data_IF_743896592600
#
_entry.id   IF_743896592600
#
_cell.length_a   1.000
_cell.length_b   1.000
_cell.length_c   1.000
_cell.angle_alpha   90.00
_cell.angle_beta   90.00
_cell.angle_gamma   90.00
#
_symmetry.space_group_name_H-M   'P 1'
#
loop_
_entity.id
_entity.type
_entity.pdbx_description
1 polymer ?
#
# COMPACT_ATOMS: atom_id res chain seq x y z
N UNK A 1 -26.58 -11.23 -0.34
CA UNK A 1 -25.94 -11.10 1.30
C UNK A 1 -25.18 -11.68 1.00
N UNK A 2 -23.83 -10.78 1.82
CA UNK A 2 -22.47 -11.03 2.05
C UNK A 2 -22.52 -12.49 2.94
N UNK A 3 -22.07 -13.70 2.77
CA UNK A 3 -21.71 -14.17 4.01
C UNK A 3 -20.83 -13.86 4.89
N UNK A 4 -20.97 -14.25 6.32
CA UNK A 4 -19.66 -13.31 7.23
C UNK A 4 -18.78 -14.02 6.54
N UNK A 5 -18.21 -15.35 6.80
CA UNK A 5 -16.58 -15.71 6.19
C UNK A 5 -16.44 -14.83 4.60
N UNK A 6 -17.43 -14.54 4.11
CA UNK A 6 -16.66 -14.07 2.91
C UNK A 6 -16.44 -12.53 3.24
N UNK A 7 -17.35 -11.65 3.80
CA UNK A 7 -17.06 -10.19 5.01
C UNK A 7 -15.73 -10.18 5.46
N UNK A 8 -15.02 -11.80 5.95
CA UNK A 8 -13.99 -11.55 7.09
C UNK A 8 -12.51 -12.00 5.89
N UNK A 9 -13.15 -12.98 4.89
CA UNK A 9 -11.75 -12.56 3.82
C UNK A 9 -11.61 -11.39 3.21
N UNK A 10 -12.74 -10.72 3.07
CA UNK A 10 -12.62 -10.09 2.29
C UNK A 10 -11.86 -8.44 2.95
N UNK A 11 -11.87 -8.60 4.11
CA UNK A 11 -11.50 -7.73 5.25
C UNK A 11 -10.59 -8.05 5.33
N UNK A 12 -9.72 -9.49 5.62
CA UNK A 12 -8.43 -9.69 5.59
C UNK A 12 -7.84 -9.80 4.42
N UNK A 13 -8.30 -9.50 3.25
CA UNK A 13 -7.55 -9.36 1.62
C UNK A 13 -7.24 -7.81 1.79
N UNK A 14 -8.03 -6.53 2.38
CA UNK A 14 -7.69 -5.56 2.31
C UNK A 14 -6.52 -5.03 3.34
N UNK A 15 -6.81 -5.58 4.65
CA UNK A 15 -6.21 -5.36 5.58
C UNK A 15 -5.13 -6.71 6.36
N UNK A 16 -4.36 -7.47 5.51
CA UNK A 16 -3.44 -8.39 6.05
C UNK A 16 -3.19 -8.15 7.27
N UNK A 17 -2.70 -7.05 7.95
CA UNK A 17 -2.29 -6.89 9.36
C UNK A 17 -3.42 -6.61 10.35
N UNK A 18 -4.58 -6.94 9.93
CA UNK A 18 -5.75 -6.49 11.06
C UNK A 18 -5.55 -7.90 12.17
N UNK A 19 -5.06 -7.67 13.07
CA UNK A 19 -5.20 -8.72 14.16
C UNK A 19 -6.35 -8.96 14.82
N UNK A 20 -6.45 -10.88 14.88
CA UNK A 20 -8.21 -10.89 15.55
C UNK A 20 -8.89 -10.16 16.07
N UNK A 21 -8.05 -10.17 16.90
CA UNK A 21 -8.71 -8.62 18.22
C UNK A 21 -9.57 -7.23 17.62
N UNK A 22 -8.43 -7.23 16.63
CA UNK A 22 -9.04 -5.47 15.90
C UNK A 22 -9.99 -6.03 14.84
N UNK A 23 -10.25 -7.08 14.34
CA UNK A 23 -11.29 -7.72 13.36
C UNK A 23 -12.69 -7.98 14.48
N UNK A 24 -12.25 -8.54 15.46
CA UNK A 24 -13.57 -9.04 16.64
C UNK A 24 -13.91 -7.73 17.30
N UNK A 25 -12.99 -6.50 17.25
CA UNK A 25 -13.77 -5.18 17.42
C UNK A 25 -14.55 -4.59 16.97
N UNK A 26 -14.68 -4.97 15.63
CA UNK A 26 -15.64 -4.81 14.33
C UNK A 26 -16.96 -5.50 14.24
N UNK A 27 -16.69 -6.55 14.89
CA UNK A 27 -17.88 -7.52 15.11
C UNK A 27 -18.51 -6.74 16.44
N UNK A 28 -17.78 -6.54 17.77
CA UNK A 28 -18.34 -5.98 18.93
C UNK A 28 -18.79 -4.67 18.53
N UNK A 29 -18.55 -3.76 17.96
CA UNK A 29 -18.91 -2.25 17.25
C UNK A 29 -20.08 -2.28 16.52
N UNK A 30 -20.62 -3.77 16.12
CA UNK A 30 -21.86 -3.81 14.93
C UNK A 30 -21.72 -3.21 13.23
N UNK A 31 -20.22 -3.09 13.41
CA UNK A 31 -19.79 -2.50 12.30
C UNK A 31 -20.21 -3.53 11.13
N UNK A 32 -20.03 -4.54 11.38
CA UNK A 32 -19.58 -6.28 10.17
C UNK A 32 -21.37 -6.73 10.02
N UNK A 33 -22.11 -6.56 11.02
CA UNK A 33 -23.50 -6.22 11.22
C UNK A 33 -24.45 -5.36 10.28
N UNK A 34 -23.76 -4.16 10.31
CA UNK A 34 -24.39 -3.10 9.17
C UNK A 34 -24.54 -3.55 7.80
N UNK A 35 -23.15 -4.27 7.37
CA UNK A 35 -22.73 -4.19 6.06
C UNK A 35 -24.05 -6.00 5.72
N UNK A 36 -23.59 -6.74 6.70
CA UNK A 36 -24.29 -7.90 6.27
C UNK A 36 -25.63 -8.16 6.55
N UNK A 37 -26.11 -7.00 7.37
CA UNK A 37 -27.62 -6.31 7.46
C UNK A 37 -28.06 -5.42 6.03
N UNK A 38 -26.98 -5.30 5.47
CA UNK A 38 -27.34 -4.23 4.05
C UNK A 38 -27.91 -2.55 4.40
N UNK A 39 -27.03 -2.22 5.88
CA UNK A 39 -28.06 -0.73 6.19
C UNK A 39 -26.80 -0.31 5.96
N UNK A 40 -25.70 -0.89 5.57
CA UNK A 40 -24.19 0.11 5.19
C UNK A 40 -23.92 -0.78 4.03
N UNK A 41 -22.69 -0.41 3.07
CA UNK A 41 -21.77 -1.31 2.28
C UNK A 41 -20.62 -1.09 2.62
N UNK A 42 -19.81 -2.32 2.04
CA UNK A 42 -18.55 -2.64 2.53
C UNK A 42 -17.45 -1.04 2.59
N UNK A 43 -17.51 -0.30 1.42
CA UNK A 43 -16.85 1.12 1.45
C UNK A 43 -16.99 1.77 2.74
N UNK A 44 -18.11 1.77 3.11
CA UNK A 44 -18.17 2.28 4.60
C UNK A 44 -17.74 1.45 5.76
N UNK A 45 -17.61 0.15 5.88
CA UNK A 45 -16.70 -0.53 6.69
C UNK A 45 -15.40 -0.10 6.63
N UNK A 46 -14.61 -0.78 5.45
CA UNK A 46 -13.36 -0.16 4.54
C UNK A 46 -13.00 1.26 4.76
N UNK A 47 -13.65 2.21 5.13
CA UNK A 47 -13.09 3.35 5.66
C UNK A 47 -13.30 3.41 6.92
N UNK A 48 -14.14 3.21 7.36
CA UNK A 48 -14.47 2.70 8.91
C UNK A 48 -12.97 2.23 10.12
N UNK A 49 -12.66 0.90 9.45
CA UNK A 49 -11.70 0.13 9.51
C UNK A 49 -10.53 1.10 9.34
N UNK A 50 -9.72 2.17 8.08
CA UNK A 50 -8.87 3.27 8.40
C UNK A 50 -8.97 3.64 9.33
N UNK A 51 -9.83 4.54 9.25
CA UNK A 51 -9.90 5.40 10.75
C UNK A 51 -9.69 5.04 11.92
N UNK A 52 -10.12 3.80 12.09
CA UNK A 52 -9.50 3.36 13.34
C UNK A 52 -8.26 2.84 13.64
N UNK A 53 -7.54 2.69 12.35
CA UNK A 53 -6.36 1.88 11.92
C UNK A 53 -5.23 3.37 11.99
N UNK A 54 -5.80 3.98 11.61
CA UNK A 54 -5.17 5.58 11.56
C UNK A 54 -5.49 6.53 13.05
N UNK A 55 -6.09 6.33 13.49
CA UNK A 55 -6.42 6.81 15.19
C UNK A 55 -5.34 5.94 16.42
N UNK A 56 -5.14 4.67 16.25
CA UNK A 56 -4.19 3.71 16.82
C UNK A 56 -2.71 3.77 16.34
N UNK A 57 -2.81 4.79 14.86
CA UNK A 57 -1.00 4.73 14.55
C UNK A 57 -1.11 3.95 13.96
N UNK A 58 -2.08 3.12 12.99
CA UNK A 58 -1.25 1.73 12.64
C UNK A 58 -1.68 1.64 10.79
N UNK A 59 -1.45 2.92 10.66
CA UNK A 59 -1.89 3.26 8.84
C UNK A 59 -2.00 1.73 8.08
N UNK A 60 -2.98 1.48 7.61
CA UNK A 60 -2.94 0.77 6.58
C UNK A 60 -1.93 0.17 5.55
N UNK A 61 -1.49 -0.30 5.14
CA UNK A 61 -0.51 -0.73 3.97
C UNK A 61 -0.90 0.13 3.56
N UNK A 62 0.03 1.42 2.84
CA UNK A 62 -0.11 2.34 1.81
C UNK A 62 -0.37 2.07 0.87
N UNK A 63 -1.37 1.38 0.56
CA UNK A 63 -2.50 1.91 -0.63
C UNK A 63 -1.79 3.49 -1.59
N UNK A 64 -1.14 3.46 -2.81
CA UNK A 64 -0.86 4.88 -2.84
C UNK A 64 -1.95 6.07 -3.22
N UNK A 65 -2.34 7.13 -2.37
CA UNK A 65 -2.85 7.98 -2.53
C UNK A 65 -3.37 8.58 -4.29
N UNK A 66 -4.50 8.30 -4.35
CA UNK A 66 -5.31 8.07 -5.79
C UNK A 66 -5.20 9.85 -6.08
N UNK A 67 -3.66 9.83 -6.51
CA UNK A 67 -3.43 11.81 -6.70
C UNK A 67 -3.40 11.82 -8.35
N UNK A 68 -3.63 13.04 -8.65
CA UNK A 68 -4.43 13.91 -10.11
C UNK A 68 -3.20 14.78 -9.96
N UNK A 69 -2.99 15.07 -11.23
CA UNK A 69 -2.22 16.14 -11.62
C UNK A 69 -3.26 17.78 -11.87
N UNK A 70 -2.66 18.55 -10.79
CA UNK A 70 -3.75 20.05 -10.53
C UNK A 70 -3.45 20.75 -11.54
N UNK A 71 -4.92 21.53 -11.88
CA UNK A 71 -4.48 22.60 -12.72
C UNK A 71 -3.92 23.67 -12.20
N UNK A 72 -2.33 23.72 -13.10
CA UNK A 72 -1.52 25.16 -12.71
C UNK A 72 -2.19 26.47 -13.05
N UNK A 73 -1.51 27.06 -12.84
CA UNK A 73 -1.97 28.48 -12.94
C UNK A 73 -0.88 28.73 -13.62
N UNK A 74 -1.22 29.91 -14.55
CA UNK A 74 -0.15 30.86 -15.75
C UNK A 74 1.12 31.03 -14.93
N UNK A 75 1.94 30.27 -15.52
CA UNK A 75 3.48 30.82 -14.27
C UNK A 75 4.11 29.64 -13.39
N UNK A 76 3.63 28.71 -12.97
CA UNK A 76 3.71 27.65 -12.02
C UNK A 76 4.93 26.67 -13.20
N UNK A 77 5.87 26.44 -12.82
CA UNK A 77 6.68 25.69 -12.67
C UNK A 77 6.32 24.28 -13.11
N UNK A 78 6.49 23.34 -14.22
CA UNK A 78 6.65 22.39 -14.74
C UNK A 78 7.56 21.18 -13.44
N UNK A 79 6.97 20.46 -13.23
CA UNK A 79 7.66 19.42 -12.66
C UNK A 79 7.93 17.99 -12.99
N UNK A 80 9.08 17.19 -12.99
CA UNK A 80 9.14 16.11 -13.95
C UNK A 80 8.15 14.77 -14.27
N UNK A 81 7.54 14.44 -13.03
CA UNK A 81 6.39 14.02 -12.37
C UNK A 81 5.03 14.01 -13.39
N UNK A 82 5.02 15.31 -13.00
CA UNK A 82 4.14 16.52 -14.02
C UNK A 82 3.88 16.21 -15.55
N UNK A 83 4.88 16.43 -15.90
CA UNK A 83 5.60 16.19 -17.56
C UNK A 83 5.09 14.95 -17.74
N UNK A 84 5.82 14.11 -17.20
CA UNK A 84 5.72 12.45 -17.30
C UNK A 84 3.99 11.95 -17.45
N UNK A 85 3.30 12.51 -16.16
CA UNK A 85 2.04 12.34 -16.23
C UNK A 85 0.90 12.52 -17.31
N UNK A 86 1.80 14.30 -17.89
CA UNK A 86 0.94 14.75 -19.28
C UNK A 86 1.09 13.44 -20.57
N UNK A 87 2.47 13.08 -20.51
CA UNK A 87 2.75 12.37 -21.78
C UNK A 87 1.89 10.94 -21.47
N UNK A 88 1.83 10.10 -20.83
CA UNK A 88 1.16 9.17 -20.47
C UNK A 88 -0.02 9.17 -20.78
N UNK A 89 -0.75 9.94 -19.92
CA UNK A 89 -2.41 10.63 -20.25
C UNK A 89 -2.24 10.67 -21.81
N UNK A 90 -1.49 11.35 -22.30
CA UNK A 90 -1.65 11.55 -23.99
C UNK A 90 -1.28 10.44 -24.60
N UNK A 91 -0.83 9.82 -24.14
CA UNK A 91 -0.15 8.46 -24.64
C UNK A 91 -1.20 7.16 -24.70
N UNK A 92 -1.78 7.35 -23.35
CA UNK A 92 -3.04 6.44 -22.91
C UNK A 92 -4.28 7.25 -23.64
N UNK A 93 -4.72 8.04 -24.21
CA UNK A 93 -5.78 8.56 -24.20
C UNK A 93 -5.90 7.89 -26.27
N UNK A 94 -4.61 7.90 -26.18
CA UNK A 94 -4.85 7.18 -27.95
C UNK A 94 -5.37 5.69 -27.76
N UNK A 95 -5.12 5.18 -27.06
CA UNK A 95 -5.73 2.87 -27.03
C UNK A 95 -7.05 3.40 -27.12
N UNK A 96 -7.33 2.58 -28.05
CA UNK A 96 -8.59 2.52 -29.30
C UNK A 96 -9.92 2.04 -27.96
N UNK A 97 -9.34 1.21 -27.27
CA UNK A 97 -10.51 0.77 -25.80
C UNK A 97 -10.98 1.90 -25.14
N UNK A 98 -10.24 2.90 -24.86
CA UNK A 98 -10.54 4.25 -24.00
C UNK A 98 -12.13 4.54 -25.09
N UNK A 99 -11.82 5.13 -26.19
CA UNK A 99 -12.08 5.93 -27.16
C UNK A 99 -13.68 5.26 -27.17
N UNK A 100 -13.07 4.18 -27.99
CA UNK A 100 -14.82 3.05 -27.47
C UNK A 100 -15.53 2.86 -26.52
N UNK A 101 -15.04 2.50 -25.14
CA UNK A 101 -15.90 2.53 -24.12
C UNK A 101 -16.59 4.17 -23.97
N UNK A 102 -15.73 5.11 -24.02
CA UNK A 102 -15.94 6.39 -23.84
C UNK A 102 -17.55 6.59 -24.72
N UNK A 103 -17.58 6.57 -26.60
CA UNK A 103 -18.43 6.46 -27.21
C UNK A 103 -19.22 5.47 -26.61
N UNK A 104 -19.23 4.55 -26.25
CA UNK A 104 -20.45 3.35 -26.36
C UNK A 104 -21.37 3.68 -25.03
N UNK A 105 -20.33 4.15 -24.09
CA UNK A 105 -20.60 3.93 -22.82
C UNK A 105 -21.04 5.48 -21.93
N UNK A 106 -20.27 6.52 -22.28
CA UNK A 106 -20.28 7.43 -22.02
C UNK A 106 -21.35 8.63 -22.23
N UNK A 107 -21.06 8.37 -23.70
CA UNK A 107 -21.80 9.67 -24.80
C UNK A 107 -21.42 10.74 -24.39
N UNK A 108 -22.69 11.30 -24.42
CA UNK A 108 -23.08 12.75 -23.47
C UNK A 108 -22.72 13.01 -22.82
N UNK A 109 -22.44 11.60 -21.81
CA UNK A 109 -21.81 12.19 -20.14
C UNK A 109 -19.95 12.68 -19.97
N UNK A 110 -19.80 12.59 -21.04
CA UNK A 110 -17.93 12.32 -20.77
C UNK A 110 -17.87 14.22 -21.19
N UNK A 111 -16.44 14.89 -20.63
CA UNK A 111 -15.92 14.08 -19.43
C UNK A 111 -16.94 14.14 -18.18
N UNK A 112 -17.22 12.96 -17.43
CA UNK A 112 -17.71 12.59 -16.29
C UNK A 112 -17.62 13.67 -15.74
N UNK A 113 -17.94 14.35 -14.38
CA UNK A 113 -17.35 14.93 -13.11
C UNK A 113 -16.74 14.30 -12.27
N UNK A 114 -15.87 14.63 -11.49
CA UNK A 114 -15.06 13.50 -11.21
C UNK A 114 -16.35 13.45 -9.27
N UNK A 115 -16.76 14.33 -8.74
CA UNK A 115 -18.00 14.04 -8.18
C UNK A 115 -18.70 13.22 -8.10
N UNK A 116 -19.35 12.79 -9.39
CA UNK A 116 -20.31 11.63 -10.47
C UNK A 116 -19.84 10.52 -10.51
N UNK A 117 -18.47 10.35 -10.73
CA UNK A 117 -18.52 8.46 -10.91
C UNK A 117 -19.13 7.79 -10.07
N UNK A 118 -19.17 8.06 -8.17
CA UNK A 118 -19.84 6.88 -7.66
C UNK A 118 -21.13 6.46 -7.98
N UNK A 119 -22.22 8.04 -8.32
CA UNK A 119 -23.25 7.94 -9.05
C UNK A 119 -23.36 7.24 -10.28
N UNK A 120 -22.20 7.45 -11.37
CA UNK A 120 -22.54 6.40 -12.55
C UNK A 120 -22.30 5.10 -12.34
N UNK A 121 -21.05 4.82 -11.65
CA UNK A 121 -20.73 3.44 -10.85
C UNK A 121 -22.16 2.43 -10.42
N UNK A 122 -22.69 3.17 -9.54
CA UNK A 122 -23.56 2.44 -9.08
C UNK A 122 -24.60 2.41 -10.02
N UNK A 123 -25.01 3.13 -10.74
CA UNK A 123 -26.21 3.01 -11.40
C UNK A 123 -25.92 1.60 -12.71
N UNK A 124 -24.73 2.18 -13.18
CA UNK A 124 -24.27 0.59 -14.02
C UNK A 124 -24.34 -0.58 -13.24
N UNK A 125 -24.07 -0.45 -12.17
CA UNK A 125 -24.14 -1.25 -11.19
C UNK A 125 -25.03 -2.41 -10.55
N UNK A 126 -26.41 -1.22 -10.33
CA UNK A 126 -27.80 -1.25 -10.16
C UNK A 126 -28.80 -1.84 -11.93
N UNK A 127 -28.26 -1.68 -12.90
CA UNK A 127 -28.79 -2.03 -13.99
C UNK A 127 -28.14 -3.37 -14.02
N UNK A 128 -26.69 -3.83 -14.50
CA UNK A 128 -26.40 -5.14 -14.74
C UNK A 128 -26.59 -6.06 -13.45
N UNK A 129 -27.13 -5.34 -12.17
CA UNK A 129 -27.53 -6.62 -10.94
C UNK A 129 -28.90 -6.83 -11.17
N UNK A 130 -30.03 -6.05 -11.97
CA UNK A 130 -31.49 -5.75 -11.88
C UNK A 130 -31.36 -7.77 -12.81
N UNK A 131 -31.81 -8.43 -11.86
CA UNK A 131 -32.31 -9.90 -12.32
C UNK A 131 -31.13 -10.96 -12.21
N UNK A 132 -29.98 -10.76 -12.21
CA UNK A 132 -29.20 -11.56 -12.00
C UNK A 132 -29.29 -12.33 -10.65
N UNK A 133 -28.90 -13.53 -9.99
CA UNK A 133 -28.84 -14.29 -9.17
C UNK A 133 -27.50 -13.22 -8.08
N UNK A 134 -28.16 -12.62 -6.72
CA UNK A 134 -26.77 -12.08 -6.23
C UNK A 134 -25.64 -13.12 -5.50
N UNK A 135 -25.78 -14.23 -6.34
CA UNK A 135 -24.64 -15.20 -6.10
C UNK A 135 -23.75 -15.53 -7.35
N UNK A 136 -22.23 -15.44 -7.46
CA UNK A 136 -21.56 -15.65 -7.95
C UNK A 136 -21.86 -17.17 -8.37
N UNK A 137 -21.91 -17.78 -9.55
CA UNK A 137 -21.93 -18.78 -10.38
C UNK A 137 -20.20 -19.92 -9.20
N UNK A 138 -20.49 -20.79 -8.95
CA UNK A 138 -18.90 -21.39 -8.04
C UNK A 138 -18.31 -21.10 -9.23
N UNK A 139 -16.93 -21.24 -8.94
CA UNK A 139 -15.83 -21.14 -10.28
C UNK A 139 -15.67 -19.85 -10.66
N UNK A 140 -16.37 -18.68 -10.30
CA UNK A 140 -16.03 -17.37 -11.06
C UNK A 140 -15.46 -16.53 -9.66
N UNK A 141 -14.26 -16.07 -9.63
CA UNK A 141 -14.00 -15.20 -8.99
C UNK A 141 -14.14 -13.62 -8.60
N UNK A 142 -14.56 -13.44 -7.46
CA UNK A 142 -15.61 -12.00 -7.30
C UNK A 142 -14.21 -10.99 -7.93
N UNK A 143 -14.73 -10.23 -9.18
CA UNK A 143 -14.27 -9.23 -9.91
C UNK A 143 -14.69 -7.85 -9.29
N UNK A 144 -13.30 -7.06 -8.71
CA UNK A 144 -13.91 -5.87 -8.15
C UNK A 144 -12.57 -4.98 -9.04
N UNK A 145 -13.99 -3.48 -9.20
CA UNK A 145 -13.27 -2.65 -9.94
C UNK A 145 -13.10 -1.71 -8.94
N UNK A 146 -11.52 -1.00 -8.81
CA UNK A 146 -11.25 0.01 -7.78
C UNK A 146 -11.62 1.47 -8.52
N UNK A 147 -11.99 2.14 -7.79
CA UNK A 147 -11.76 3.62 -8.30
C UNK A 147 -11.83 4.80 -7.21
N UNK A 148 -12.00 5.76 -7.28
CA UNK A 148 -11.00 7.09 -6.37
C UNK A 148 -12.57 8.44 -6.94
N UNK A 149 -12.59 8.77 -5.64
CA UNK A 149 -13.52 9.96 -5.29
C UNK A 149 -12.88 10.89 -5.17
N UNK A 150 -13.68 12.50 -5.39
CA UNK A 150 -12.62 13.71 -4.95
C UNK A 150 -11.82 13.83 -3.57
N UNK A 151 -10.76 14.10 -3.57
CA UNK A 151 -10.50 14.49 -2.21
C UNK A 151 -10.06 13.07 -1.26
N UNK A 152 -10.22 12.12 -1.30
CA UNK A 152 -10.28 10.95 -0.98
C UNK A 152 -9.00 10.33 -1.00
N UNK A 153 -8.07 10.12 -0.22
CA UNK A 153 -6.91 9.67 -0.26
C UNK A 153 -6.79 7.62 -0.57
N UNK A 154 -7.67 7.34 -0.44
CA UNK A 154 -7.78 5.74 -0.70
C UNK A 154 -8.93 5.61 -1.95
N UNK A 155 -8.86 3.96 -2.45
CA UNK A 155 -9.24 3.61 -3.19
C UNK A 155 -10.64 2.83 -2.67
N UNK A 156 -12.07 3.22 -3.24
CA UNK A 156 -13.24 2.27 -3.19
C UNK A 156 -13.20 1.40 -4.30
N UNK A 157 -14.14 0.54 -4.14
CA UNK A 157 -14.60 -0.63 -4.49
C UNK A 157 -15.95 -1.12 -5.00
N UNK A 158 -16.39 -1.32 -6.07
CA UNK A 158 -17.63 -1.85 -6.32
C UNK A 158 -17.44 -3.20 -7.28
N UNK A 159 -18.72 -4.04 -6.81
CA UNK A 159 -18.36 -5.65 -7.71
C UNK A 159 -18.66 -5.37 -9.21
N UNK A 160 -17.95 -6.09 -9.83
CA UNK A 160 -18.31 -6.10 -11.44
C UNK A 160 -19.33 -7.65 -11.81
N UNK A 161 -20.45 -7.33 -12.67
CA UNK A 161 -21.08 -8.27 -13.36
C UNK A 161 -19.93 -8.60 -14.40
N UNK A 162 -20.46 -10.04 -14.41
CA UNK A 162 -19.58 -10.93 -15.41
C UNK A 162 -19.81 -10.67 -16.70
N UNK A 163 -19.05 -10.37 -17.92
CA UNK A 163 -19.77 -9.72 -18.93
C UNK A 163 -19.98 -8.15 -19.18
N UNK A 164 -20.21 -7.83 -17.82
CA UNK A 164 -20.81 -6.47 -17.91
C UNK A 164 -19.51 -5.17 -18.37
N UNK A 165 -20.65 -4.22 -18.04
CA UNK A 165 -20.17 -2.51 -18.55
C UNK A 165 -18.33 -2.62 -17.63
N UNK A 166 -19.05 -2.55 -16.54
CA UNK A 166 -18.43 -2.81 -14.89
C UNK A 166 -16.30 -3.63 -15.20
N UNK A 167 -16.96 -4.75 -15.73
CA UNK A 167 -16.03 -5.74 -16.02
C UNK A 167 -14.86 -5.10 -17.32
N UNK A 168 -15.53 -4.74 -17.94
CA UNK A 168 -15.42 -3.65 -19.29
C UNK A 168 -14.27 -2.93 -18.88
N UNK A 169 -14.65 -2.15 -18.52
CA UNK A 169 -14.14 -0.78 -17.65
C UNK A 169 -12.68 -0.86 -16.58
N UNK A 170 -12.77 -2.64 -16.07
CA UNK A 170 -11.70 -2.77 -15.31
C UNK A 170 -10.69 -3.60 -16.77
N UNK A 171 -11.02 -4.35 -16.78
CA UNK A 171 -10.15 -5.29 -17.40
C UNK A 171 -9.36 -3.51 -18.99
N UNK A 172 -9.85 -2.65 -18.80
CA UNK A 172 -9.55 -1.63 -19.81
C UNK A 172 -8.27 -0.73 -18.72
N UNK A 173 -8.60 -0.33 -17.21
CA UNK A 173 -8.02 0.37 -16.64
C UNK A 173 -6.98 -1.00 -16.08
N UNK A 174 -6.91 -2.30 -15.97
CA UNK A 174 -6.04 -2.89 -15.79
C UNK A 174 -5.02 -3.05 -16.93
N UNK A 175 -5.28 -2.62 -18.24
CA UNK A 175 -3.96 -2.82 -19.18
C UNK A 175 -3.61 -1.59 -19.11
N UNK A 176 -4.18 -0.29 -18.74
CA UNK A 176 -3.39 0.85 -18.41
C UNK A 176 -2.42 0.78 -17.08
N UNK A 177 -3.26 0.31 -16.04
CA UNK A 177 -2.23 0.21 -15.10
C UNK A 177 -0.66 -0.63 -14.99
N UNK A 178 -1.08 -1.53 -16.58
CA UNK A 178 0.39 -2.69 -16.81
C UNK A 178 1.49 -1.78 -17.52
N UNK A 179 0.43 -0.97 -18.52
CA UNK A 179 1.21 -0.22 -19.61
C UNK A 179 2.29 1.20 -19.28
N UNK A 180 1.12 2.14 -18.26
CA UNK A 180 1.61 3.37 -18.03
C UNK A 180 1.86 3.68 -16.80
N UNK A 181 2.34 2.36 -15.90
CA UNK A 181 1.97 2.59 -14.44
C UNK A 181 1.23 3.43 -13.96
N UNK A 182 -0.19 3.63 -14.11
CA UNK A 182 -1.25 4.20 -13.56
C UNK A 182 -1.53 3.22 -12.34
N UNK A 183 -2.32 3.78 -10.93
CA UNK A 183 -3.04 2.76 -10.55
C UNK A 183 -4.22 2.69 -10.94
N UNK A 184 -4.92 1.28 -10.97
CA UNK A 184 -5.87 1.10 -11.42
C UNK A 184 -7.62 1.96 -10.94
N UNK A 185 -7.55 2.38 -10.09
CA UNK A 185 -8.34 3.88 -9.39
C UNK A 185 -7.91 4.97 -10.36
N UNK A 186 -6.79 5.12 -10.39
CA UNK A 186 -6.17 6.04 -11.37
C UNK A 186 -6.84 6.48 -12.88
N UNK A 187 -6.67 5.37 -13.07
CA UNK A 187 -6.86 4.80 -14.45
C UNK A 187 -8.55 4.28 -14.84
N UNK A 188 -9.43 3.98 -14.02
CA UNK A 188 -10.73 4.06 -13.78
C UNK A 188 -10.98 5.78 -13.63
N UNK A 189 -10.53 6.74 -13.00
CA UNK A 189 -11.32 7.99 -12.93
C UNK A 189 -10.41 8.90 -14.17
N UNK A 190 -9.18 8.13 -14.48
CA UNK A 190 -9.05 8.78 -16.26
C UNK A 190 -9.37 8.35 -17.32
N UNK A 191 -10.39 6.93 -17.41
CA UNK A 191 -11.06 6.82 -18.58
C UNK A 191 -12.39 7.53 -18.16
N UNK A 192 -12.92 7.58 -17.58
CA UNK A 192 -14.48 8.51 -17.08
C UNK A 192 -14.48 9.91 -16.89
N UNK A 193 -13.35 10.27 -16.53
CA UNK A 193 -13.20 11.78 -16.37
C UNK A 193 -11.94 12.84 -17.24
N UNK A 194 -11.14 11.88 -17.66
CA UNK A 194 -10.30 12.93 -18.76
C UNK A 194 -8.94 13.31 -17.68
N UNK A 195 -8.94 13.19 -16.35
CA UNK A 195 -8.64 13.55 -15.18
C UNK A 195 -7.37 12.40 -15.55
N UNK A 196 -5.99 13.60 -15.56
CA UNK A 196 -4.58 13.20 -15.79
C UNK A 196 -4.21 12.30 -14.39
N UNK A 197 -3.92 11.01 -14.10
CA UNK A 197 -3.03 10.36 -13.09
C UNK A 197 -2.21 10.67 -13.05
N UNK A 198 -1.57 11.20 -11.29
CA UNK A 198 -0.48 11.62 -11.11
C UNK A 198 0.38 10.19 -10.78
N UNK A 199 1.72 10.11 -11.60
CA UNK A 199 2.53 9.07 -11.90
C UNK A 199 4.31 9.58 -11.46
N UNK A 200 4.99 9.17 -10.12
CA UNK A 200 5.82 9.64 -9.33
C UNK A 200 6.58 8.55 -9.95
N UNK A 201 7.91 9.19 -9.95
CA UNK A 201 8.72 8.74 -10.43
C UNK A 201 9.80 7.39 -9.03
N UNK A 202 9.52 8.04 -8.16
CA UNK A 202 9.98 7.17 -6.66
C UNK A 202 8.37 6.87 -5.91
N UNK A 203 8.69 5.81 -5.38
CA UNK A 203 7.65 5.20 -4.40
C UNK A 203 8.09 4.83 -3.15
N UNK A 204 7.36 4.92 -1.98
CA UNK A 204 7.76 4.46 -0.78
C UNK A 204 6.26 3.77 -0.20
N UNK A 205 6.32 2.39 0.59
CA UNK A 205 5.68 1.82 1.43
C UNK A 205 6.36 1.53 2.39
N UNK A 206 5.58 1.66 3.65
CA UNK A 206 6.19 1.09 4.74
C UNK A 206 5.18 0.60 5.63
N UNK A 207 6.12 -0.46 6.38
CA UNK A 207 5.72 -1.35 7.28
C UNK A 207 5.91 -1.63 8.51
N UNK A 208 4.95 -0.71 9.29
CA UNK A 208 5.37 -0.82 10.48
C UNK A 208 6.27 -1.75 11.24
N UNK A 209 5.13 -3.05 11.31
CA UNK A 209 6.28 -4.34 12.19
C UNK A 209 6.80 -4.63 11.97
N UNK A 210 7.74 -4.62 10.73
CA UNK A 210 9.03 -5.10 10.12
C UNK A 210 9.78 -3.66 10.41
N UNK A 211 9.16 -2.84 10.22
CA UNK A 211 10.33 -1.35 10.02
C UNK A 211 10.80 -1.35 8.68
N UNK A 212 10.22 -2.13 7.66
CA UNK A 212 10.96 -1.89 6.31
C UNK A 212 10.06 -0.68 5.34
N UNK A 213 10.95 -0.16 4.36
CA UNK A 213 10.81 0.48 3.49
C UNK A 213 10.99 0.07 2.35
N UNK A 214 9.62 -0.18 1.65
CA UNK A 214 9.67 -0.59 0.04
C UNK A 214 9.80 0.40 -0.51
N UNK A 215 10.96 0.41 -1.48
CA UNK A 215 11.19 1.71 -2.69
C UNK A 215 11.39 0.96 -4.23
N UNK A 216 9.80 2.08 -4.67
CA UNK A 216 9.84 1.12 -6.33
C UNK A 216 9.72 2.74 -7.11
N UNK A 217 11.23 2.26 -7.84
CA UNK A 217 11.54 3.56 -8.30
C UNK A 217 11.84 3.50 -9.99
N UNK A 218 11.11 4.22 -10.64
CA UNK A 218 11.82 4.25 -12.36
C UNK A 218 13.19 4.52 -12.32
N UNK A 219 13.70 3.98 -13.51
CA UNK A 219 15.23 3.66 -13.73
C UNK A 219 16.13 5.02 -13.98
N UNK A 220 15.22 5.99 -14.80
CA UNK A 220 15.88 7.34 -14.97
C UNK A 220 15.66 8.31 -13.50
N UNK A 221 15.68 7.86 -12.63
CA UNK A 221 15.88 8.67 -10.98
C UNK A 221 17.31 8.39 -10.64
N UNK A 222 17.93 9.38 -10.47
CA UNK A 222 19.11 9.32 -9.69
C UNK A 222 19.31 8.89 -8.37
N UNK A 223 20.84 8.29 -7.97
CA UNK A 223 21.12 8.03 -7.09
C UNK A 223 20.77 9.21 -5.67
N UNK A 224 21.11 10.25 -6.45
CA UNK A 224 20.97 11.64 -5.12
C UNK A 224 19.37 11.78 -5.24
N UNK A 225 18.52 12.07 -5.97
CA UNK A 225 17.09 11.73 -5.95
C UNK A 225 16.66 10.97 -4.91
N UNK A 226 16.79 9.84 -5.53
CA UNK A 226 16.46 8.51 -3.94
C UNK A 226 16.96 8.43 -2.99
N UNK A 227 18.53 9.21 -2.74
CA UNK A 227 18.41 8.97 -1.49
C UNK A 227 18.07 10.06 -0.79
N UNK A 228 17.66 11.42 -1.40
CA UNK A 228 16.73 12.76 -1.05
C UNK A 228 15.66 11.80 -0.51
N UNK A 229 14.51 11.25 -1.81
CA UNK A 229 13.32 11.10 -1.08
C UNK A 229 13.41 10.00 0.06
N UNK A 230 13.96 9.02 -0.17
CA UNK A 230 14.48 8.09 0.88
C UNK A 230 14.89 9.00 2.57
N UNK A 231 15.73 9.78 2.43
CA UNK A 231 15.49 10.53 3.89
C UNK A 231 14.24 11.51 4.27
N UNK A 232 13.27 12.20 3.04
CA UNK A 232 11.99 12.93 3.59
C UNK A 232 11.26 11.51 3.85
N UNK A 233 11.27 10.06 3.08
CA UNK A 233 10.26 9.29 3.35
C UNK A 233 10.56 8.80 5.23
N UNK A 234 11.99 8.53 5.38
CA UNK A 234 12.70 8.42 6.71
C UNK A 234 12.06 9.31 8.09
N UNK A 235 12.14 10.54 7.87
CA UNK A 235 11.90 11.86 8.45
C UNK A 235 9.83 11.75 8.97
N UNK A 236 9.72 11.61 7.75
CA UNK A 236 7.88 11.50 7.84
C UNK A 236 7.19 10.29 8.68
N UNK A 237 8.11 9.54 8.87
CA UNK A 237 7.59 8.25 9.65
C UNK A 237 8.31 8.11 10.86
N UNK A 238 9.24 9.43 10.99
CA UNK A 238 9.86 9.25 12.40
C UNK A 238 10.64 8.19 13.15
N UNK A 239 11.62 8.02 11.71
CA UNK A 239 12.92 7.15 11.65
C UNK A 239 14.16 8.21 11.23
N UNK A 240 13.73 9.35 12.18
CA UNK A 240 14.96 10.40 11.66
C UNK A 240 16.25 10.19 12.91
N UNK A 241 16.08 8.92 13.20
CA UNK A 241 17.50 8.61 14.35
C UNK A 241 18.59 8.29 13.45
N UNK A 242 19.82 8.37 13.42
CA UNK A 242 20.75 7.96 12.73
C UNK A 242 21.26 6.77 13.35
N UNK A 243 20.78 5.61 12.77
CA UNK A 243 21.28 4.08 13.08
C UNK A 243 23.12 4.61 13.26
N UNK A 244 23.60 4.14 13.71
CA UNK A 244 25.36 4.07 13.80
C UNK A 244 25.31 2.83 13.09
N UNK A 245 25.52 2.70 12.32
CA UNK A 245 26.47 1.68 11.72
C UNK A 245 27.40 0.38 12.19
N UNK A 246 26.77 -0.72 12.43
CA UNK A 246 27.43 -1.69 13.02
C UNK A 246 29.13 -2.05 12.64
N UNK A 247 30.06 -2.07 13.25
CA UNK A 247 31.56 -2.13 12.64
C UNK A 247 31.25 -3.49 12.72
N UNK A 248 32.39 -4.53 12.39
CA UNK A 248 32.74 -5.80 12.38
C UNK A 248 32.61 -6.65 13.01
N UNK A 249 33.00 -5.44 14.60
CA UNK A 249 33.10 -5.75 15.95
C UNK A 249 32.04 -6.66 16.62
N UNK A 250 31.08 -5.48 16.06
CA UNK A 250 29.77 -5.32 16.69
C UNK A 250 29.10 -6.25 16.32
N UNK A 251 29.27 -7.02 14.33
CA UNK A 251 28.84 -7.70 13.93
C UNK A 251 28.85 -9.68 14.43
N UNK A 252 30.03 -9.37 15.17
CA UNK A 252 30.96 -10.76 15.81
C UNK A 252 30.46 -10.86 16.90
N UNK A 253 30.28 -9.65 17.94
CA UNK A 253 29.47 -9.81 19.49
C UNK A 253 28.35 -10.08 19.11
N UNK A 254 27.73 -10.17 18.32
CA UNK A 254 26.06 -10.25 17.97
C UNK A 254 26.42 -11.91 17.45
N UNK A 255 27.03 -12.51 17.02
CA UNK A 255 27.15 -13.57 16.55
C UNK A 255 27.68 -14.61 17.93
N UNK A 256 28.64 -14.00 18.28
CA UNK A 256 29.37 -14.80 19.81
C UNK A 256 28.29 -14.93 20.38
N UNK A 257 27.20 -13.52 20.90
CA UNK A 257 25.92 -13.62 21.84
C UNK A 257 24.71 -14.84 21.49
N UNK A 258 24.44 -15.54 20.28
CA UNK A 258 23.68 -16.04 19.85
C UNK A 258 24.35 -17.27 19.92
N UNK A 259 25.31 -17.73 19.39
CA UNK A 259 26.50 -19.05 19.30
C UNK A 259 26.40 -19.64 20.74
N UNK A 260 27.02 -18.22 22.23
CA UNK A 260 26.58 -18.49 23.35
C UNK A 260 24.90 -19.25 23.84
N UNK A 261 23.88 -18.69 23.43
CA UNK A 261 22.67 -19.13 23.98
C UNK A 261 22.11 -20.66 23.12
N UNK A 262 23.24 -20.73 21.99
CA UNK A 262 22.67 -21.86 21.26
C UNK A 262 23.31 -23.15 22.23
N UNK A 263 25.03 -22.90 22.73
CA UNK A 263 25.34 -23.73 23.08
C UNK A 263 25.46 -23.78 24.61
N UNK A 264 24.25 -23.47 24.93
CA UNK A 264 23.93 -22.77 26.39
C UNK A 264 25.34 -22.69 27.68
N UNK A 265 26.36 -21.82 26.65
CA UNK A 265 27.61 -21.53 26.90
C UNK A 265 27.65 -20.89 27.83
N UNK A 266 27.93 -20.35 29.63
CA UNK A 266 28.29 -19.77 30.17
C UNK A 266 29.20 -18.35 29.54
N UNK A 267 28.39 -17.30 30.22
CA UNK A 267 29.28 -15.77 29.56
C UNK A 267 30.65 -16.08 30.17
N UNK A 268 31.38 -16.48 31.21
CA UNK A 268 32.25 -16.72 31.61
C UNK A 268 33.53 -17.00 30.46
N UNK A 269 32.96 -18.46 29.88
CA UNK A 269 33.68 -19.14 28.37
C UNK A 269 33.17 -18.26 27.48
N UNK A 270 32.68 -17.79 26.33
CA UNK A 270 32.47 -16.85 25.48
C UNK A 270 33.03 -16.01 25.60
N UNK A 271 33.25 -14.99 26.65
CA UNK A 271 34.31 -14.24 26.91
C UNK A 271 35.96 -14.40 26.78
N UNK A 272 36.37 -15.79 27.33
CA UNK A 272 37.35 -16.12 27.08
C UNK A 272 37.80 -16.46 25.91
N UNK A 273 36.63 -17.77 25.39
CA UNK A 273 36.53 -17.64 23.20
C UNK A 273 36.78 -16.60 22.80
N UNK A 274 36.41 -15.24 22.87
CA UNK A 274 36.26 -14.05 22.08
C UNK A 274 37.37 -13.65 22.62
N UNK A 275 38.09 -13.23 23.29
CA UNK A 275 39.06 -12.80 23.86
C UNK A 275 40.58 -13.44 23.22
N UNK A 276 40.16 -14.87 23.05
CA UNK A 276 41.29 -15.64 22.07
C UNK A 276 41.57 -15.62 20.89
N UNK A 277 40.12 -15.31 20.08
CA UNK A 277 40.04 -14.74 18.68
C UNK A 277 39.67 -13.71 18.48
N UNK A 278 39.85 -13.06 18.95
CA UNK A 278 39.89 -10.99 18.86
C UNK A 278 41.10 -10.41 19.20
N UNK A 279 41.43 -9.75 17.35
CA UNK A 279 42.27 -8.89 17.56
C UNK A 279 42.57 -7.96 18.96
N UNK A 280 43.85 -7.89 19.16
CA UNK A 280 44.07 -6.73 20.78
C UNK A 280 43.68 -6.25 21.09
N UNK A 281 43.26 -5.02 19.57
CA UNK A 281 41.82 -3.67 19.99
C UNK A 281 40.32 -4.06 20.11
N UNK A 282 40.42 -5.35 20.06
CA UNK A 282 38.37 -5.67 20.04
C UNK A 282 38.82 -6.46 21.75
N UNK A 283 39.40 -6.72 22.30
CA UNK A 283 39.34 -7.81 23.42
C UNK A 283 38.84 -6.98 24.73
N UNK A 284 38.16 -7.61 25.61
CA UNK A 284 37.49 -6.83 26.64
C UNK A 284 38.30 -7.40 27.77
N UNK A 285 38.75 -6.66 28.82
CA UNK A 285 38.93 -6.64 30.22
C UNK A 285 38.14 -7.21 31.22
N UNK A 286 37.07 -7.34 31.07
CA UNK A 286 35.67 -7.09 31.71
C UNK A 286 34.59 -8.42 31.11
N UNK A 287 34.15 -9.55 31.86
CA UNK A 287 33.35 -9.97 31.15
C UNK A 287 32.10 -9.08 30.70
N UNK A 288 31.90 -8.31 32.13
CA UNK A 288 30.33 -7.92 31.91
C UNK A 288 30.30 -6.49 30.45
N UNK A 289 31.14 -6.27 30.50
CA UNK A 289 31.71 -5.35 29.13
C UNK A 289 31.02 -5.90 28.04
N UNK A 290 31.92 -7.48 27.67
CA UNK A 290 32.11 -7.91 26.27
C UNK A 290 30.60 -8.59 26.53
N UNK A 291 29.87 -8.99 27.65
CA UNK A 291 28.06 -9.33 27.97
C UNK A 291 27.17 -8.38 27.57
N UNK A 292 27.13 -6.98 27.95
CA UNK A 292 26.92 -5.74 28.01
C UNK A 292 26.59 -5.46 26.26
N UNK A 293 27.82 -5.75 25.76
CA UNK A 293 27.93 -4.97 24.51
C UNK A 293 27.43 -6.03 23.31
N UNK A 294 27.86 -7.22 23.53
CA UNK A 294 27.33 -8.57 22.84
C UNK A 294 25.77 -8.39 22.85
N UNK A 295 25.07 -8.17 24.24
CA UNK A 295 23.82 -8.09 24.12
C UNK A 295 23.29 -6.89 23.42
N UNK A 296 23.98 -5.87 23.48
CA UNK A 296 23.29 -4.72 22.73
C UNK A 296 23.71 -4.63 21.61
N UNK A 297 24.19 -5.32 21.12
CA UNK A 297 24.68 -5.49 19.17
C UNK A 297 23.63 -6.11 19.28
N UNK A 298 23.39 -7.25 19.66
CA UNK A 298 22.52 -8.25 19.08
C UNK A 298 21.16 -7.94 19.16
N UNK A 299 20.64 -6.98 20.19
CA UNK A 299 19.65 -6.00 20.50
C UNK A 299 19.28 -5.32 19.21
N UNK A 300 20.64 -4.64 18.91
CA UNK A 300 20.57 -3.54 17.28
C UNK A 300 20.31 -4.47 15.99
N UNK A 301 21.08 -5.53 16.04
CA UNK A 301 20.68 -6.43 14.52
C UNK A 301 19.08 -7.01 14.67
N UNK A 302 18.37 -7.52 15.75
CA UNK A 302 17.26 -7.94 16.46
C UNK A 302 15.72 -6.35 16.09
N UNK A 303 16.36 -5.29 16.68
CA UNK A 303 15.70 -4.54 16.61
C UNK A 303 15.10 -3.45 15.24
N UNK A 304 15.65 -4.20 14.24
CA UNK A 304 15.76 -3.71 12.62
C UNK A 304 14.12 -3.79 12.46
#
# INVERSE_FOLDING_TARGET
MMQPTALDKLVKEDFPNLTPKQLQYFYDAGLMQRVLNQQENYNWLNLSIRKYLDSIGQKPRLERPVQFVERKKRGDKLTRPEARSDILSYAAEQEPGIKEFRESHLKNEWPLEHSKIQEWLQRIFEQEWKGQPKKIPPGQQNLWLFYAKPGDDYPYRIQCAPGGILEKLHDIARHLSQKFDFQEAQAVVFILTGKKPLVPEIQASYVKNNKKITLTVNLAVTSHELARFYRDVKKRIGLNRRIKTLTDKHLRLAIAACEREKNDTPWTTAFKEWNKAAKRSDRYSQESNFRRDALRARARLMSI
#
